data_IF_226526077679
#
_entry.id   IF_226526077679
#
_cell.length_a   1.000
_cell.length_b   1.000
_cell.length_c   1.000
_cell.angle_alpha   90.00
_cell.angle_beta   90.00
_cell.angle_gamma   90.00
#
_symmetry.space_group_name_H-M   'P 1'
#
loop_
_entity.id
_entity.type
_entity.pdbx_description
1 polymer ?
#
# COMPACT_ATOMS: atom_id res chain seq x y z
N UNK A 1 -8.40 -27.23 -2.40
CA UNK A 1 -7.79 -26.83 -4.03
C UNK A 1 -8.38 -25.28 -3.50
N UNK A 2 -7.40 -24.54 -4.05
CA UNK A 2 -8.10 -22.98 -4.13
C UNK A 2 -9.05 -22.69 -4.58
N UNK A 3 -10.40 -22.40 -3.87
CA UNK A 3 -11.34 -21.58 -4.73
C UNK A 3 -11.01 -21.05 -6.03
N UNK A 4 -11.49 -20.82 -7.02
CA UNK A 4 -11.51 -20.06 -8.58
C UNK A 4 -11.66 -18.52 -7.81
N UNK A 5 -12.99 -18.17 -7.22
CA UNK A 5 -13.23 -16.69 -6.92
C UNK A 5 -12.15 -16.01 -5.75
N UNK A 6 -11.60 -16.58 -5.27
CA UNK A 6 -9.99 -16.46 -4.46
C UNK A 6 -8.65 -15.83 -5.08
N UNK A 7 -8.66 -17.03 -6.01
CA UNK A 7 -7.30 -16.68 -7.27
C UNK A 7 -8.06 -15.59 -8.09
N UNK A 8 -8.99 -15.60 -8.54
CA UNK A 8 -9.19 -14.40 -9.03
C UNK A 8 -9.27 -13.12 -8.50
N UNK A 9 -9.70 -12.80 -7.30
CA UNK A 9 -9.47 -11.81 -6.45
C UNK A 9 -8.16 -11.42 -6.26
N UNK A 10 -6.99 -12.22 -5.95
CA UNK A 10 -6.04 -12.37 -5.83
C UNK A 10 -5.54 -11.66 -6.85
N UNK A 11 -5.44 -11.95 -8.53
CA UNK A 11 -5.32 -11.14 -9.48
C UNK A 11 -5.90 -10.16 -9.19
N UNK A 12 -7.06 -10.13 -9.78
CA UNK A 12 -7.72 -8.33 -9.47
C UNK A 12 -7.08 -7.74 -8.81
N UNK A 13 -6.83 -7.97 -7.68
CA UNK A 13 -5.72 -7.23 -6.59
C UNK A 13 -4.75 -6.94 -6.82
N UNK A 14 -3.43 -7.89 -7.96
CA UNK A 14 -2.14 -7.62 -8.03
C UNK A 14 -1.88 -6.57 -9.33
N UNK A 15 -3.04 -6.72 -10.39
CA UNK A 15 -3.62 -5.28 -11.14
C UNK A 15 -3.66 -4.09 -10.33
N UNK A 16 -4.65 -4.35 -9.63
CA UNK A 16 -5.22 -2.87 -9.49
C UNK A 16 -4.09 -2.37 -8.68
N UNK A 17 -3.30 -2.80 -7.51
CA UNK A 17 -1.84 -2.60 -7.37
C UNK A 17 -0.94 -1.50 -8.23
N UNK A 18 -0.81 -2.92 -9.21
CA UNK A 18 0.39 -2.32 -10.23
C UNK A 18 -0.28 -0.68 -11.41
N UNK A 19 -1.72 -0.56 -11.78
CA UNK A 19 -2.35 0.34 -12.21
C UNK A 19 -2.24 1.70 -11.38
N UNK A 20 -2.58 1.11 -9.94
CA UNK A 20 -2.63 2.66 -8.96
C UNK A 20 -1.28 3.04 -8.94
N UNK A 21 0.16 2.11 -9.30
CA UNK A 21 1.18 2.71 -8.86
C UNK A 21 1.77 3.46 -9.98
N UNK A 22 0.95 2.98 -11.16
CA UNK A 22 1.46 4.37 -12.31
C UNK A 22 0.72 5.37 -12.19
N UNK A 23 -0.04 5.82 -11.11
CA UNK A 23 -1.16 7.01 -10.80
C UNK A 23 0.09 7.61 -9.89
N UNK A 24 1.05 7.94 -10.24
CA UNK A 24 2.04 8.78 -9.75
C UNK A 24 2.28 10.23 -9.74
N UNK A 25 3.03 10.89 -9.02
CA UNK A 25 3.40 12.57 -9.11
C UNK A 25 4.59 12.78 -8.79
N UNK A 26 5.72 13.00 -8.73
CA UNK A 26 6.90 12.88 -8.00
C UNK A 26 7.53 14.31 -7.23
N UNK A 27 7.63 14.56 -5.88
CA UNK A 27 8.03 15.97 -5.54
C UNK A 27 9.43 15.68 -5.91
N UNK A 28 10.05 16.73 -5.96
CA UNK A 28 11.59 17.01 -6.03
C UNK A 28 12.11 16.70 -4.79
N UNK A 29 13.04 16.60 -4.51
CA UNK A 29 14.39 16.00 -3.10
C UNK A 29 15.42 16.56 -3.78
N UNK A 30 16.00 16.95 -3.17
CA UNK A 30 17.88 17.13 -3.22
C UNK A 30 18.82 15.75 -3.35
N UNK A 31 17.83 14.77 -2.73
CA UNK A 31 18.05 13.11 -3.15
C UNK A 31 17.52 12.73 -4.19
N UNK A 32 16.96 13.28 -5.30
CA UNK A 32 16.17 12.19 -6.02
C UNK A 32 14.25 12.73 -5.98
N UNK A 33 14.01 12.30 -6.71
CA UNK A 33 12.19 12.40 -6.21
C UNK A 33 11.75 10.81 -5.76
N UNK A 34 10.85 11.62 -4.59
CA UNK A 34 9.79 10.27 -4.64
C UNK A 34 8.78 10.58 -4.65
N UNK A 35 8.40 9.78 -5.19
CA UNK A 35 7.27 9.50 -5.78
C UNK A 35 5.70 9.27 -4.66
N UNK A 36 5.06 9.73 -5.22
CA UNK A 36 3.44 9.65 -4.42
C UNK A 36 2.54 9.11 -5.59
N UNK A 37 2.01 7.86 -5.19
CA UNK A 37 1.33 7.13 -6.19
C UNK A 37 0.05 6.47 -5.11
N UNK A 38 -0.70 6.49 -5.97
CA UNK A 38 -2.24 5.78 -5.95
C UNK A 38 -1.43 4.53 -4.74
N UNK A 39 -0.49 3.69 -4.96
CA UNK A 39 -0.03 2.83 -4.98
C UNK A 39 -0.73 2.14 -3.04
N UNK A 40 -0.10 3.23 -2.59
CA UNK A 40 -0.60 2.62 -0.85
C UNK A 40 -1.86 2.94 -0.75
N UNK A 41 -3.04 3.34 -1.23
CA UNK A 41 -4.21 3.30 -1.37
C UNK A 41 -4.93 2.09 -1.75
N UNK A 42 -4.19 1.78 -2.83
CA UNK A 42 -4.77 0.23 -3.31
C UNK A 42 -4.48 -1.06 -2.28
N UNK A 43 -3.25 -0.94 -1.92
CA UNK A 43 -2.79 -1.68 -1.11
C UNK A 43 -3.48 -2.03 -0.03
N UNK A 44 -3.76 -1.06 0.55
CA UNK A 44 -4.81 -0.78 2.29
C UNK A 44 -6.25 -1.15 1.34
N UNK A 45 -6.67 -1.00 0.83
CA UNK A 45 -7.89 -1.35 0.12
C UNK A 45 -8.33 -3.14 -0.12
N UNK A 46 -7.06 -3.24 -0.68
CA UNK A 46 -6.84 -4.55 -1.07
C UNK A 46 -6.71 -5.60 0.36
N UNK A 47 -5.72 -5.27 1.37
CA UNK A 47 -5.56 -5.76 3.04
C UNK A 47 -7.30 -5.58 3.50
N UNK A 48 -8.02 -4.49 3.10
CA UNK A 48 -9.04 -4.67 4.38
C UNK A 48 -10.11 -5.19 3.51
N UNK A 49 -10.17 -5.33 2.27
CA UNK A 49 -11.30 -6.38 1.11
C UNK A 49 -11.20 -7.76 1.49
N UNK A 50 -9.69 -8.33 1.03
CA UNK A 50 -9.22 -10.21 1.33
C UNK A 50 -9.60 -10.26 2.67
N UNK A 51 -10.26 -11.84 2.48
CA UNK A 51 -9.90 -12.45 4.01
C UNK A 51 -8.84 -12.93 4.21
N UNK A 52 -8.54 -13.87 5.36
CA UNK A 52 -7.81 -14.45 5.43
C UNK A 52 -5.93 -14.71 5.03
N UNK A 53 -5.46 -13.55 5.15
CA UNK A 53 -4.22 -13.06 4.55
C UNK A 53 -3.93 -12.82 3.22
N UNK A 54 -5.39 -13.33 2.30
CA UNK A 54 -4.98 -12.98 0.84
C UNK A 54 -4.62 -11.61 -0.14
N UNK A 55 -4.78 -10.94 0.97
CA UNK A 55 -4.24 -9.79 0.51
C UNK A 55 -3.02 -9.23 0.85
N UNK A 56 -2.44 -9.39 1.77
CA UNK A 56 -0.98 -9.69 2.12
C UNK A 56 -0.22 -10.86 1.14
N UNK A 57 -0.66 -11.70 0.72
CA UNK A 57 -0.11 -12.98 -0.65
C UNK A 57 -0.09 -12.09 -1.45
N UNK A 58 -1.56 -11.55 -2.20
CA UNK A 58 -1.59 -10.33 -2.80
C UNK A 58 -0.47 -9.36 -3.39
N UNK A 59 0.34 -8.72 -1.86
CA UNK A 59 1.06 -7.91 -2.00
C UNK A 59 2.62 -8.59 -2.00
N UNK A 60 2.65 -9.95 -1.49
CA UNK A 60 3.93 -10.48 -1.90
C UNK A 60 4.12 -10.31 -2.95
N UNK A 61 3.43 -11.53 -4.23
CA UNK A 61 3.42 -11.92 -5.14
C UNK A 61 3.45 -10.43 -5.86
N UNK A 62 3.02 -9.39 -5.77
CA UNK A 62 3.33 -8.18 -6.87
C UNK A 62 4.64 -7.57 -6.61
N UNK A 63 4.98 -7.84 -5.05
CA UNK A 63 6.52 -7.22 -4.78
C UNK A 63 7.66 -8.44 -5.75
N UNK A 64 7.31 -9.41 -5.66
CA UNK A 64 8.08 -10.92 -6.30
C UNK A 64 7.82 -10.30 -7.81
N UNK A 65 6.63 -10.42 -8.34
CA UNK A 65 6.50 -9.68 -9.67
C UNK A 65 7.65 -8.37 -10.43
N UNK A 66 7.49 -7.52 -9.18
CA UNK A 66 8.40 -6.25 -9.79
C UNK A 66 9.88 -6.42 -9.37
N UNK A 67 10.17 -7.20 -8.41
CA UNK A 67 11.58 -7.81 -8.49
C UNK A 67 12.27 -8.38 -9.51
N UNK A 68 11.30 -9.06 -10.48
CA UNK A 68 11.85 -10.47 -11.45
C UNK A 68 12.28 -9.54 -12.59
N UNK A 69 11.47 -8.18 -12.61
CA UNK A 69 11.66 -7.04 -13.85
C UNK A 69 10.18 -6.87 -14.21
N UNK A 70 9.33 -7.14 -13.89
CA UNK A 70 7.79 -6.91 -14.35
C UNK A 70 7.62 -5.08 -13.79
N UNK A 71 7.72 -4.09 -15.33
CA UNK A 71 7.46 -2.79 -14.99
C UNK A 71 5.90 -2.57 -14.07
N UNK A 72 6.09 -2.69 -13.16
CA UNK A 72 4.92 -2.36 -12.36
C UNK A 72 4.99 -1.58 -11.01
N UNK A 73 5.91 -1.09 -10.24
CA UNK A 73 5.80 -0.29 -9.08
C UNK A 73 6.00 1.15 -10.23
N UNK A 74 6.16 2.53 -9.31
CA UNK A 74 5.97 3.26 -9.34
C UNK A 74 6.72 3.74 -10.90
N UNK A 75 6.09 4.72 -12.08
CA UNK A 75 6.75 4.77 -13.24
C UNK A 75 7.34 3.96 -14.23
N UNK A 76 6.84 3.25 -13.85
CA UNK A 76 6.87 1.84 -14.68
C UNK A 76 8.16 1.29 -14.19
N UNK A 77 8.61 1.13 -13.49
CA UNK A 77 9.95 0.66 -12.59
C UNK A 77 10.01 -1.01 -11.99
N UNK A 78 10.90 -1.44 -11.89
CA UNK A 78 11.10 -3.07 -11.61
C UNK A 78 12.56 -3.28 -10.84
N UNK A 79 12.87 -3.97 -10.74
CA UNK A 79 14.20 -4.44 -10.42
C UNK A 79 14.55 -4.63 -9.04
N UNK A 80 15.10 -5.41 -8.47
CA UNK A 80 16.34 -5.22 -6.55
C UNK A 80 16.52 -4.06 -6.54
N UNK A 81 16.90 -3.66 -7.38
CA UNK A 81 17.12 -2.36 -7.01
C UNK A 81 16.65 -1.07 -6.40
N UNK A 82 15.12 -1.15 -6.84
CA UNK A 82 13.94 -0.28 -6.38
C UNK A 82 13.68 -0.83 -4.97
N UNK A 83 14.01 -2.00 -4.30
CA UNK A 83 14.19 -2.15 -3.28
C UNK A 83 15.20 -2.06 -2.06
N UNK A 84 16.45 -1.60 -2.45
CA UNK A 84 17.44 -1.09 -1.80
C UNK A 84 17.77 0.35 -1.80
N UNK A 85 16.91 1.09 -2.63
CA UNK A 85 17.17 2.31 -3.04
C UNK A 85 15.83 3.11 -2.19
N UNK A 86 15.52 4.65 -2.57
CA UNK A 86 14.98 5.42 -1.78
C UNK A 86 13.73 4.79 -1.39
N UNK A 87 12.87 4.83 -2.11
CA UNK A 87 11.52 3.84 -1.93
C UNK A 87 11.86 2.81 -1.53
N UNK A 88 12.79 1.94 -1.50
CA UNK A 88 12.38 0.51 -0.76
C UNK A 88 12.17 0.15 0.23
N UNK A 89 12.02 1.30 1.59
CA UNK A 89 11.27 1.11 2.62
C UNK A 89 9.46 1.43 2.37
N UNK A 90 9.36 2.15 1.45
CA UNK A 90 8.06 1.68 1.27
C UNK A 90 7.71 0.48 0.76
N UNK A 91 7.86 -0.07 -0.36
CA UNK A 91 7.62 -1.18 -1.05
C UNK A 91 7.37 -2.76 0.53
N UNK A 92 8.58 -2.87 0.96
CA UNK A 92 8.35 -3.73 2.11
C UNK A 92 7.47 -3.41 3.52
N UNK A 93 7.39 -1.94 3.27
CA UNK A 93 6.72 -1.46 4.16
C UNK A 93 5.38 -1.08 3.87
N UNK A 94 4.83 -2.19 2.32
CA UNK A 94 3.49 -2.23 2.45
C UNK A 94 3.45 -3.89 2.81
N UNK A 95 4.44 -4.85 2.76
CA UNK A 95 4.15 -5.87 3.21
C UNK A 95 3.91 -6.22 4.53
N UNK A 96 5.03 -5.21 5.08
CA UNK A 96 5.15 -5.22 6.68
C UNK A 96 3.99 -4.53 7.29
N UNK A 97 3.05 -3.92 7.11
CA UNK A 97 2.28 -3.22 7.45
C UNK A 97 0.92 -3.97 7.08
N UNK A 98 0.62 -4.77 5.83
CA UNK A 98 -0.29 -5.46 5.68
C UNK A 98 -0.29 -6.81 6.77
N UNK A 99 0.93 -7.43 7.18
CA UNK A 99 0.76 -8.55 8.09
C UNK A 99 0.60 -8.05 9.07
N UNK A 100 0.74 -6.74 9.98
CA UNK A 100 0.74 -6.09 11.16
C UNK A 100 -1.16 -5.96 10.91
N UNK A 101 -1.44 -5.31 10.03
CA UNK A 101 -3.08 -4.95 10.10
C UNK A 101 -3.62 -5.93 9.78
N UNK A 102 -3.33 -7.33 9.21
CA UNK A 102 -4.32 -8.68 9.28
C UNK A 102 -4.06 -9.30 10.51
N UNK A 103 -3.43 -8.62 11.77
CA UNK A 103 -3.06 -9.65 13.10
C UNK A 103 -3.92 -8.88 13.70
N UNK A 104 -3.75 -7.53 13.89
CA UNK A 104 -4.77 -6.55 14.56
C UNK A 104 -6.28 -6.03 14.01
N UNK A 105 -6.67 -6.60 13.17
CA UNK A 105 -8.08 -6.14 12.35
C UNK A 105 -8.65 -7.58 11.77
N UNK A 106 -8.49 -8.73 12.76
CA UNK A 106 -9.33 -9.77 12.21
C UNK A 106 -10.14 -10.33 11.27
N UNK A 107 -11.07 -9.51 11.95
CA UNK A 107 -12.56 -9.06 11.61
C UNK A 107 -12.56 -7.91 11.13
N UNK A 108 -12.33 -7.45 9.66
CA UNK A 108 -13.20 -6.27 9.36
C UNK A 108 -14.51 -6.08 9.16
N UNK A 109 -15.19 -5.46 9.63
CA UNK A 109 -16.26 -4.50 9.61
C UNK A 109 -16.94 -3.58 8.25
N UNK A 110 -17.80 -3.36 8.46
CA UNK A 110 -18.54 -2.14 7.35
C UNK A 110 -18.75 -1.47 8.42
N UNK A 111 -18.10 -1.43 9.52
CA UNK A 111 -18.14 0.21 10.41
C UNK A 111 -17.92 1.08 9.99
N UNK A 112 -17.81 2.51 9.92
CA UNK A 112 -16.36 3.57 9.50
C UNK A 112 -15.52 3.70 10.46
N UNK A 113 -15.60 3.83 11.82
CA UNK A 113 -14.65 3.71 12.73
C UNK A 113 -13.46 2.61 12.49
N UNK A 114 -13.84 1.63 12.07
CA UNK A 114 -13.12 0.29 12.19
C UNK A 114 -12.26 0.59 10.39
N UNK A 115 -12.78 0.69 9.86
CA UNK A 115 -12.45 1.10 8.11
C UNK A 115 -11.32 2.53 7.99
N UNK A 116 -11.73 3.51 9.08
CA UNK A 116 -10.91 4.56 9.22
C UNK A 116 -9.46 4.32 10.36
N UNK A 117 -9.65 3.78 11.20
CA UNK A 117 -9.05 2.89 11.90
C UNK A 117 -7.56 2.29 11.39
N UNK A 118 -8.23 1.34 10.29
CA UNK A 118 -7.52 0.27 9.72
C UNK A 118 -6.36 1.58 8.89
N UNK A 119 -7.50 2.22 7.68
CA UNK A 119 -6.29 3.43 6.79
C UNK A 119 -5.59 4.23 7.53
N UNK A 120 -6.04 4.72 8.76
CA UNK A 120 -4.92 5.68 9.46
C UNK A 120 -4.02 4.75 9.77
N UNK A 121 -3.61 3.96 10.65
CA UNK A 121 -2.87 2.88 10.79
C UNK A 121 -1.91 2.30 10.25
N UNK A 122 -2.31 1.83 8.93
CA UNK A 122 -2.12 1.25 7.79
C UNK A 122 -1.13 2.36 7.25
N UNK A 123 -1.87 3.56 6.97
CA UNK A 123 -0.79 4.49 6.19
C UNK A 123 0.33 5.31 7.19
N UNK A 124 -0.21 5.48 8.70
CA UNK A 124 0.98 5.64 9.72
C UNK A 124 2.09 4.50 9.34
N UNK A 125 1.92 3.42 9.42
CA UNK A 125 2.88 2.03 9.89
C UNK A 125 3.59 2.23 7.81
N UNK A 126 3.02 2.32 6.92
CA UNK A 126 4.25 2.62 5.68
C UNK A 126 5.12 3.74 6.05
N UNK A 127 4.54 5.12 6.28
CA UNK A 127 5.24 6.05 6.41
C UNK A 127 6.47 6.07 7.38
N UNK A 128 6.21 5.31 8.52
CA UNK A 128 7.12 5.10 9.61
C UNK A 128 8.27 4.15 8.91
N UNK A 129 8.12 3.05 8.19
CA UNK A 129 8.69 2.20 7.81
C UNK A 129 9.55 2.71 6.44
N UNK A 130 8.86 2.97 5.62
CA UNK A 130 9.47 4.03 4.50
C UNK A 130 10.72 4.87 5.18
N UNK A 131 10.27 6.07 6.13
CA UNK A 131 10.96 6.93 6.79
C UNK A 131 11.97 6.40 7.58
N UNK A 132 12.05 5.30 8.28
CA UNK A 132 13.28 4.55 8.81
C UNK A 132 13.82 4.29 7.83
N UNK A 133 13.62 3.46 6.86
CA UNK A 133 14.68 2.80 5.72
C UNK A 133 15.36 4.49 5.15
N UNK A 134 14.69 5.65 4.58
CA UNK A 134 15.41 6.79 4.27
C UNK A 134 16.47 7.01 5.43
N UNK A 135 16.05 7.20 6.72
CA UNK A 135 17.09 7.72 8.23
C UNK A 135 18.37 6.67 7.63
N UNK A 136 18.67 5.92 7.41
CA UNK A 136 19.64 5.38 7.49
C UNK A 136 20.40 5.66 6.45
N UNK A 137 20.24 6.49 4.98
CA UNK A 137 20.99 7.00 4.28
C UNK A 137 21.16 8.68 4.51
N UNK A 138 20.37 9.10 5.24
CA UNK A 138 19.76 10.89 4.80
C UNK A 138 19.89 11.15 6.07
N UNK A 139 19.97 10.48 7.10
CA UNK A 139 19.84 11.00 8.64
C UNK A 139 18.25 11.15 9.04
N UNK A 140 17.67 11.06 10.15
CA UNK A 140 16.27 11.16 10.73
C UNK A 140 15.66 12.43 10.36
N UNK A 141 16.24 13.67 10.45
CA UNK A 141 16.19 15.07 10.14
C UNK A 141 15.44 14.75 8.67
N UNK A 142 16.37 14.82 7.45
CA UNK A 142 16.21 14.61 6.21
C UNK A 142 14.83 13.82 5.64
N UNK A 143 15.02 12.46 6.74
CA UNK A 143 13.88 11.29 6.29
C UNK A 143 12.71 12.00 6.91
N UNK A 144 12.86 12.52 7.58
CA UNK A 144 10.84 13.38 8.29
C UNK A 144 10.96 14.30 6.96
N UNK A 145 11.89 15.31 6.74
CA UNK A 145 11.50 15.96 5.43
C UNK A 145 10.64 15.84 4.27
N UNK A 146 11.54 14.58 4.08
CA UNK A 146 11.36 14.16 2.43
C UNK A 146 10.33 12.89 2.45
N UNK A 147 10.35 12.41 3.45
CA UNK A 147 9.89 10.94 3.49
C UNK A 147 8.13 10.78 4.37
N UNK A 148 7.48 11.77 5.10
CA UNK A 148 6.68 12.00 5.68
C UNK A 148 5.98 13.45 5.12
N UNK A 149 6.83 14.39 5.57
CA UNK A 149 6.41 16.27 5.53
C UNK A 149 5.48 16.56 4.01
N UNK A 150 6.49 15.77 3.05
CA UNK A 150 5.05 16.29 1.52
C UNK A 150 4.37 15.06 1.61
N UNK A 151 4.07 13.77 2.05
CA UNK A 151 3.04 12.93 1.97
C UNK A 151 1.64 13.20 2.79
N UNK A 152 1.71 14.29 3.81
CA UNK A 152 0.85 14.11 4.85
C UNK A 152 -0.50 14.62 3.91
N UNK A 153 -0.50 15.52 3.13
CA UNK A 153 -1.73 16.06 2.53
C UNK A 153 -2.30 14.75 2.00
N UNK A 154 -1.67 13.96 1.19
CA UNK A 154 -1.85 12.38 0.06
C UNK A 154 -2.19 11.77 1.53
N UNK A 155 -1.59 11.16 2.13
CA UNK A 155 -2.35 10.41 3.10
C UNK A 155 -3.74 10.84 4.04
N UNK A 156 -3.63 12.09 4.25
CA UNK A 156 -5.20 12.54 4.40
C UNK A 156 -6.32 12.40 3.41
N UNK A 157 -6.17 12.38 2.43
CA UNK A 157 -6.90 12.04 1.32
C UNK A 157 -7.17 10.42 0.98
N UNK A 158 -5.83 9.97 0.75
CA UNK A 158 -6.09 8.67 0.99
C UNK A 158 -6.82 7.60 1.68
N UNK A 159 -6.39 8.03 3.13
CA UNK A 159 -7.33 7.87 4.39
C UNK A 159 -8.87 8.11 4.34
N UNK A 160 -9.23 8.59 3.47
CA UNK A 160 -10.70 9.54 3.57
C UNK A 160 -11.06 8.60 2.22
N UNK A 161 -10.45 8.55 1.04
CA UNK A 161 -10.87 7.81 0.11
C UNK A 161 -11.17 6.67 0.37
N UNK A 162 -9.70 6.05 0.66
CA UNK A 162 -10.36 4.74 1.05
C UNK A 162 -10.98 4.16 2.25
N UNK A 163 -11.59 4.87 3.26
CA UNK A 163 -12.34 4.47 3.91
C UNK A 163 -14.08 4.91 3.32
N UNK A 164 -14.52 5.53 2.42
CA UNK A 164 -15.27 5.74 1.36
C UNK A 164 -15.49 4.40 1.04
N UNK A 165 -14.35 4.13 -0.14
CA UNK A 165 -13.96 2.67 -1.17
C UNK A 165 -14.48 1.56 -0.17
N UNK A 166 -14.20 1.24 0.62
CA UNK A 166 -13.81 0.04 1.28
C UNK A 166 -15.66 -0.09 1.75
N UNK A 167 -16.02 0.85 2.61
CA UNK A 167 -17.25 1.25 3.19
C UNK A 167 -18.38 0.88 2.18
N UNK A 168 -18.08 1.46 0.74
CA UNK A 168 -18.68 1.50 -0.10
C UNK A 168 -18.95 -0.04 -0.96
N UNK A 169 -17.98 -0.37 -1.03
CA UNK A 169 -17.72 -2.24 -1.88
C UNK A 169 -18.33 -3.22 -0.97
N UNK A 170 -18.31 -3.13 0.73
CA UNK A 170 -18.57 -3.90 1.36
C UNK A 170 -20.17 -3.63 1.62
N UNK A 171 -21.02 -2.44 1.27
CA UNK A 171 -22.03 -2.11 1.47
C UNK A 171 -22.80 -3.00 -0.14
N UNK A 172 -21.92 -2.94 -1.39
CA UNK A 172 -22.88 -3.34 -2.42
C UNK A 172 -22.66 -5.16 -2.15
N UNK A 173 -21.66 -6.04 -1.73
CA UNK A 173 -21.23 -7.19 -2.11
C UNK A 173 -22.71 -7.34 -0.47
N UNK A 174 -22.92 -6.70 0.28
CA UNK A 174 -23.65 -7.54 0.94
C UNK A 174 -24.76 -7.38 0.64
N UNK A 175 -25.40 -6.76 -0.55
CA UNK A 175 -26.70 -7.06 -1.16
C UNK A 175 -26.82 -8.09 -2.65
N UNK A 176 -25.72 -8.85 -2.73
CA UNK A 176 -25.86 -8.97 -3.98
C UNK A 176 -25.66 -10.80 -3.31
N UNK A 177 -25.33 -11.41 -2.25
CA UNK A 177 -25.40 -12.10 -1.46
C UNK A 177 -26.78 -12.26 -0.32
#
# INVERSE_FOLDING_TARGET
MLDKSIVLSVIISIIAIAISAQLSFEIPTSGGGIPITGQSLAILVVLYLLPNGYGVLSIAIYLILGIVGLPIYADASSGFGKLIGNSGGYLYGFLISGIMLTLLFPHRTAAMHSALSFMTLGTSLILLIGTLHLSVEFGMARAIEYGVTPFIPGAIVKILIGTVLVLFIKAISNRIV
#
